data_IF_195397800409
#
_entry.id   IF_195397800409
#
_cell.length_a   1.000
_cell.length_b   1.000
_cell.length_c   1.000
_cell.angle_alpha   90.00
_cell.angle_beta   90.00
_cell.angle_gamma   90.00
#
_symmetry.space_group_name_H-M   'P 1'
#
loop_
_entity.id
_entity.type
_entity.pdbx_description
1 polymer ?
#
# COMPACT_ATOMS: atom_id res chain seq x y z
N UNK A 1 -11.54 -63.25 -22.37
CA UNK A 1 -10.47 -63.35 -22.32
C UNK A 1 -9.71 -64.30 -23.62
N UNK A 2 -8.44 -63.94 -24.04
CA UNK A 2 -8.09 -64.72 -25.01
C UNK A 2 -7.32 -65.95 -24.68
N UNK A 3 -7.54 -66.92 -24.87
CA UNK A 3 -6.81 -67.91 -24.39
C UNK A 3 -5.65 -67.83 -24.62
N UNK A 4 -4.55 -68.35 -23.87
CA UNK A 4 -2.91 -68.64 -24.49
C UNK A 4 -2.90 -69.46 -25.81
N UNK A 5 -3.63 -70.10 -26.14
CA UNK A 5 -3.83 -71.10 -27.43
C UNK A 5 -3.94 -70.15 -28.44
N UNK A 6 -4.99 -68.94 -28.73
CA UNK A 6 -5.45 -68.30 -29.66
C UNK A 6 -4.67 -67.18 -29.94
N UNK A 7 -3.53 -66.74 -28.98
CA UNK A 7 -2.29 -66.06 -29.27
C UNK A 7 -1.32 -66.58 -29.59
N UNK A 8 -1.05 -67.84 -29.22
CA UNK A 8 0.22 -68.61 -30.05
C UNK A 8 -0.13 -68.71 -31.31
N UNK A 9 -1.64 -69.17 -31.50
CA UNK A 9 -2.17 -69.92 -32.66
C UNK A 9 -2.03 -68.24 -34.26
N UNK A 10 -2.05 -67.02 -33.27
CA UNK A 10 -2.16 -65.68 -34.14
C UNK A 10 -1.07 -65.41 -34.48
N UNK A 11 -0.01 -65.13 -33.49
CA UNK A 11 1.72 -65.12 -33.48
C UNK A 11 2.42 -66.56 -34.47
N UNK A 12 1.99 -67.51 -34.60
CA UNK A 12 2.13 -68.79 -35.60
C UNK A 12 1.69 -68.05 -36.93
N UNK A 13 0.49 -67.92 -37.15
CA UNK A 13 -0.12 -67.67 -38.49
C UNK A 13 0.39 -66.36 -38.87
N UNK A 14 1.10 -65.30 -38.08
CA UNK A 14 2.16 -64.00 -38.67
C UNK A 14 3.16 -64.72 -39.28
N UNK A 15 3.98 -65.17 -38.20
CA UNK A 15 4.98 -65.84 -38.91
C UNK A 15 4.95 -66.78 -39.91
N UNK A 16 4.11 -67.42 -40.03
CA UNK A 16 3.69 -68.04 -41.87
C UNK A 16 3.19 -67.32 -42.95
N UNK A 17 2.53 -65.94 -42.72
CA UNK A 17 2.60 -64.87 -43.40
C UNK A 17 3.34 -63.70 -43.74
N UNK A 18 4.95 -64.05 -42.97
CA UNK A 18 5.49 -63.31 -42.97
C UNK A 18 5.69 -61.98 -42.73
N UNK A 19 4.30 -62.00 -41.77
CA UNK A 19 4.33 -60.21 -41.36
C UNK A 19 4.73 -60.65 -39.80
N UNK A 20 6.15 -60.67 -39.69
CA UNK A 20 6.22 -60.39 -37.86
C UNK A 20 6.14 -59.26 -37.50
N UNK A 21 5.65 -59.22 -36.04
CA UNK A 21 5.23 -58.17 -35.44
C UNK A 21 6.48 -57.72 -35.40
N UNK A 22 7.23 -56.26 -35.05
CA UNK A 22 8.54 -56.11 -34.26
C UNK A 22 8.56 -54.89 -33.74
N UNK A 23 9.30 -55.04 -32.03
CA UNK A 23 9.31 -54.05 -30.87
C UNK A 23 9.84 -52.60 -31.87
N UNK A 24 9.54 -51.33 -31.24
CA UNK A 24 10.18 -50.61 -31.37
C UNK A 24 11.67 -50.54 -31.00
N UNK A 25 12.57 -49.95 -31.78
CA UNK A 25 14.21 -49.68 -31.51
C UNK A 25 13.97 -49.23 -30.05
N UNK A 26 14.67 -50.07 -28.52
CA UNK A 26 14.83 -49.82 -27.45
C UNK A 26 15.03 -47.98 -26.90
N UNK A 27 16.70 -47.46 -27.30
CA UNK A 27 17.03 -46.32 -27.91
C UNK A 27 15.84 -45.19 -27.85
N UNK A 28 15.27 -45.35 -29.76
CA UNK A 28 14.10 -44.36 -30.13
C UNK A 28 13.07 -44.79 -28.95
N UNK A 29 12.82 -45.38 -28.04
CA UNK A 29 11.58 -45.96 -26.93
C UNK A 29 11.65 -44.56 -25.70
N UNK A 30 12.86 -45.33 -25.41
CA UNK A 30 13.63 -43.89 -24.14
C UNK A 30 13.80 -42.54 -24.77
N UNK A 31 14.01 -42.41 -25.39
CA UNK A 31 13.82 -41.23 -25.74
C UNK A 31 12.59 -40.60 -26.18
N UNK A 32 11.93 -41.28 -27.11
CA UNK A 32 10.51 -40.83 -26.79
C UNK A 32 9.60 -40.72 -25.75
N UNK A 33 9.66 -42.01 -24.57
CA UNK A 33 9.43 -41.81 -23.33
C UNK A 33 9.93 -40.53 -22.37
N UNK A 34 11.32 -39.80 -22.66
CA UNK A 34 11.43 -38.76 -21.82
C UNK A 34 11.27 -37.71 -22.40
N UNK A 35 10.81 -37.48 -23.67
CA UNK A 35 10.13 -36.03 -23.96
C UNK A 35 8.96 -36.06 -24.21
N UNK A 36 8.35 -37.19 -24.04
CA UNK A 36 6.84 -37.28 -23.66
C UNK A 36 6.28 -36.75 -22.12
N UNK A 37 7.16 -37.29 -21.61
CA UNK A 37 6.86 -37.00 -20.09
C UNK A 37 6.92 -35.51 -19.77
N UNK A 38 8.25 -35.06 -20.30
CA UNK A 38 8.62 -33.56 -20.06
C UNK A 38 7.85 -32.61 -20.88
N UNK A 39 7.21 -33.11 -22.09
CA UNK A 39 6.24 -32.23 -22.91
C UNK A 39 5.56 -31.96 -21.80
N UNK A 40 4.38 -33.21 -21.65
CA UNK A 40 3.34 -33.15 -20.88
C UNK A 40 3.81 -32.48 -19.60
N UNK A 41 4.56 -32.48 -18.89
CA UNK A 41 4.93 -31.61 -17.67
C UNK A 41 4.55 -30.14 -17.43
N UNK A 42 5.92 -29.89 -18.83
CA UNK A 42 5.43 -28.30 -19.07
C UNK A 42 4.77 -27.93 -19.31
N UNK A 43 3.41 -28.75 -20.57
CA UNK A 43 2.14 -27.72 -20.68
C UNK A 43 1.62 -28.03 -19.32
N UNK A 44 1.75 -29.01 -18.48
CA UNK A 44 0.74 -28.73 -17.70
C UNK A 44 0.99 -27.70 -16.73
N UNK A 45 2.41 -27.61 -16.45
CA UNK A 45 2.84 -26.45 -15.86
C UNK A 45 2.45 -24.82 -16.81
N UNK A 46 2.54 -24.51 -17.53
CA UNK A 46 2.45 -23.18 -18.46
C UNK A 46 0.73 -22.95 -18.61
N UNK A 47 -0.24 -23.99 -18.69
CA UNK A 47 -1.34 -23.74 -18.61
C UNK A 47 -2.64 -23.91 -17.42
N UNK A 48 -3.49 -23.39 -17.31
CA UNK A 48 -4.50 -23.76 -16.29
C UNK A 48 -4.97 -25.20 -16.22
N UNK A 49 -5.38 -25.54 -14.94
CA UNK A 49 -5.72 -27.05 -14.84
C UNK A 49 -6.16 -28.27 -15.91
N UNK A 50 -7.54 -27.05 -15.91
CA UNK A 50 -8.70 -27.57 -16.62
C UNK A 50 -8.13 -28.24 -18.42
N UNK A 51 -7.65 -26.78 -18.87
CA UNK A 51 -7.03 -27.02 -19.91
C UNK A 51 -6.10 -27.89 -20.24
N UNK A 52 -4.78 -27.94 -19.10
CA UNK A 52 -3.79 -29.11 -18.94
C UNK A 52 -4.48 -30.15 -19.16
N UNK A 53 -5.75 -30.60 -18.42
CA UNK A 53 -6.28 -31.89 -18.13
C UNK A 53 -6.74 -31.98 -19.94
N UNK A 54 -7.26 -31.20 -20.38
CA UNK A 54 -7.85 -31.24 -21.87
C UNK A 54 -7.11 -31.90 -22.96
N UNK A 55 -5.79 -30.96 -22.76
CA UNK A 55 -4.42 -31.33 -23.63
C UNK A 55 -3.68 -32.80 -23.02
N UNK A 56 -3.84 -33.00 -21.90
CA UNK A 56 -3.58 -34.49 -21.50
C UNK A 56 -4.13 -35.29 -22.08
N UNK A 57 -5.71 -35.45 -21.59
CA UNK A 57 -6.15 -36.29 -22.25
C UNK A 57 -6.17 -36.41 -24.06
N UNK A 58 -6.40 -34.91 -24.57
CA UNK A 58 -6.28 -35.36 -26.53
C UNK A 58 -4.99 -35.62 -26.76
N UNK A 59 -3.88 -35.36 -26.47
CA UNK A 59 -2.56 -35.75 -26.75
C UNK A 59 -2.47 -37.77 -26.25
N UNK A 60 -2.68 -38.13 -25.23
CA UNK A 60 -3.04 -39.44 -25.13
C UNK A 60 -3.78 -40.61 -25.83
N UNK A 61 -5.07 -39.97 -26.36
CA UNK A 61 -5.86 -40.05 -27.33
C UNK A 61 -5.40 -40.13 -28.82
N UNK A 62 -4.51 -39.25 -28.97
CA UNK A 62 -3.94 -39.15 -30.15
C UNK A 62 -2.72 -40.15 -30.26
N UNK A 63 -2.05 -40.11 -29.41
CA UNK A 63 -0.78 -40.92 -28.86
C UNK A 63 -1.11 -42.53 -29.04
N UNK A 64 -2.45 -43.10 -28.68
CA UNK A 64 -2.74 -43.96 -28.79
C UNK A 64 -3.39 -44.50 -29.68
N UNK A 65 -4.53 -43.67 -30.77
CA UNK A 65 -4.82 -44.40 -32.17
C UNK A 65 -3.34 -44.39 -33.05
N UNK A 66 -2.63 -43.49 -32.79
CA UNK A 66 -1.55 -43.67 -33.52
C UNK A 66 -0.76 -45.44 -33.42
N UNK A 67 -0.73 -45.11 -32.22
CA UNK A 67 0.40 -46.79 -32.19
C UNK A 67 -0.84 -47.67 -32.47
N UNK A 68 -2.26 -47.76 -33.10
CA UNK A 68 -2.52 -48.90 -33.29
C UNK A 68 -2.66 -48.58 -34.40
N UNK A 69 -2.58 -47.24 -35.40
CA UNK A 69 -2.76 -47.73 -36.54
C UNK A 69 -1.25 -47.99 -37.38
N UNK A 70 -0.16 -47.77 -36.08
CA UNK A 70 0.80 -48.14 -36.55
C UNK A 70 1.58 -49.57 -36.49
N UNK A 71 0.77 -50.09 -35.53
CA UNK A 71 0.79 -51.56 -35.16
C UNK A 71 -0.23 -52.55 -36.58
N UNK A 72 -1.43 -51.81 -36.88
CA UNK A 72 -2.20 -52.03 -38.08
C UNK A 72 -1.86 -52.64 -39.48
N UNK A 73 -0.80 -51.19 -39.78
CA UNK A 73 0.21 -50.95 -41.09
C UNK A 73 1.27 -51.23 -41.27
N UNK A 74 2.26 -50.99 -40.01
CA UNK A 74 3.48 -51.07 -40.31
C UNK A 74 3.92 -52.42 -39.18
N UNK A 75 3.05 -53.61 -38.76
CA UNK A 75 3.74 -54.58 -37.44
C UNK A 75 4.54 -53.68 -36.77
N UNK A 76 4.29 -52.39 -35.98
CA UNK A 76 5.13 -52.07 -35.23
C UNK A 76 4.40 -52.12 -33.64
N UNK A 77 5.45 -53.04 -32.54
CA UNK A 77 4.67 -52.88 -31.32
C UNK A 77 4.76 -51.53 -30.61
N UNK A 78 3.86 -50.56 -30.19
CA UNK A 78 4.83 -49.54 -29.22
C UNK A 78 3.96 -50.23 -27.78
N UNK A 79 4.92 -49.99 -26.78
CA UNK A 79 4.44 -50.12 -25.33
C UNK A 79 3.56 -48.90 -25.01
N UNK A 80 2.00 -48.73 -25.33
CA UNK A 80 1.15 -47.91 -24.03
C UNK A 80 0.96 -47.52 -22.72
N UNK A 81 1.27 -48.88 -21.90
CA UNK A 81 1.27 -48.70 -20.62
C UNK A 81 1.69 -47.57 -19.88
N UNK A 82 3.17 -47.54 -20.28
CA UNK A 82 4.24 -46.67 -19.74
C UNK A 82 3.70 -45.18 -20.33
N UNK A 83 3.58 -45.03 -21.36
CA UNK A 83 3.38 -43.19 -21.33
C UNK A 83 2.09 -43.20 -21.26
N UNK A 84 0.81 -43.91 -21.22
CA UNK A 84 -0.82 -43.55 -21.29
C UNK A 84 -1.25 -43.64 -19.73
N UNK A 85 -0.47 -44.89 -18.68
CA UNK A 85 -0.95 -45.44 -17.82
C UNK A 85 -0.22 -44.63 -16.44
N UNK A 86 1.21 -44.47 -16.82
CA UNK A 86 2.09 -44.27 -15.71
C UNK A 86 2.51 -42.68 -15.98
N UNK A 87 2.81 -42.19 -16.65
CA UNK A 87 3.39 -40.96 -17.45
C UNK A 87 2.62 -40.14 -17.41
N UNK A 88 1.29 -40.03 -18.30
CA UNK A 88 0.16 -38.72 -18.43
C UNK A 88 -0.28 -38.60 -16.85
N UNK A 89 -0.58 -39.39 -15.89
CA UNK A 89 -0.89 -39.48 -14.92
C UNK A 89 -0.35 -38.32 -14.03
N UNK A 90 1.02 -39.51 -13.70
CA UNK A 90 2.09 -38.69 -12.74
C UNK A 90 2.64 -37.44 -13.51
N UNK A 91 3.17 -37.08 -14.84
CA UNK A 91 2.87 -35.99 -15.26
C UNK A 91 2.13 -34.70 -14.89
N UNK A 92 0.37 -34.68 -15.44
CA UNK A 92 -0.46 -34.27 -14.79
C UNK A 92 -0.88 -34.31 -13.39
N UNK A 93 -0.91 -35.12 -12.36
CA UNK A 93 -0.54 -35.13 -11.05
C UNK A 93 0.47 -33.83 -10.11
N UNK A 94 2.31 -34.58 -10.73
CA UNK A 94 3.40 -33.99 -10.34
C UNK A 94 3.22 -32.58 -10.48
N UNK A 95 3.07 -31.71 -11.80
CA UNK A 95 3.07 -31.05 -12.06
C UNK A 95 2.17 -29.78 -11.41
N UNK A 96 0.71 -30.26 -11.48
CA UNK A 96 -0.38 -29.62 -10.55
C UNK A 96 -0.12 -29.58 -9.23
N UNK A 97 0.53 -30.38 -8.98
CA UNK A 97 0.87 -30.42 -7.14
C UNK A 97 1.86 -29.64 -6.88
N UNK A 98 2.90 -29.68 -7.90
CA UNK A 98 3.73 -28.63 -7.21
C UNK A 98 3.47 -27.12 -7.94
N UNK A 99 2.99 -26.56 -8.67
CA UNK A 99 2.13 -25.80 -9.39
C UNK A 99 0.92 -25.11 -7.98
N UNK A 100 0.50 -25.91 -7.61
CA UNK A 100 -0.53 -25.28 -6.46
C UNK A 100 0.56 -25.38 -4.84
N UNK A 101 1.04 -26.26 -4.40
CA UNK A 101 1.95 -26.17 -3.82
C UNK A 101 3.19 -24.44 -3.70
N UNK A 102 3.50 -24.15 -4.73
CA UNK A 102 4.19 -23.08 -5.10
C UNK A 102 2.93 -21.46 -4.89
N UNK A 103 1.81 -21.68 -5.41
CA UNK A 103 0.59 -20.45 -5.26
C UNK A 103 0.11 -20.66 -3.84
N UNK A 104 0.38 -21.58 -3.32
CA UNK A 104 -0.28 -21.41 -1.60
C UNK A 104 0.98 -21.15 -0.73
N UNK A 105 2.30 -21.52 -0.94
CA UNK A 105 3.12 -20.95 -0.35
C UNK A 105 3.32 -18.97 -0.87
N UNK A 106 3.34 -19.18 -1.85
CA UNK A 106 2.62 -17.62 -2.57
C UNK A 106 2.09 -16.35 -1.50
N UNK A 107 0.46 -17.33 -1.75
CA UNK A 107 -0.50 -16.69 -0.53
C UNK A 107 -0.05 -16.68 0.45
N UNK A 108 0.58 -17.82 0.89
CA UNK A 108 0.81 -17.90 2.55
C UNK A 108 1.61 -16.88 2.62
N UNK A 109 3.04 -16.11 2.11
CA UNK A 109 3.53 -15.04 2.81
C UNK A 109 3.24 -13.79 2.16
N UNK A 110 1.77 -14.04 1.30
CA UNK A 110 1.36 -12.29 1.40
C UNK A 110 0.92 -12.35 2.17
N UNK A 111 -0.09 -12.89 2.71
CA UNK A 111 -0.96 -13.13 3.98
C UNK A 111 -0.45 -12.49 4.90
N UNK A 112 1.06 -13.08 5.26
CA UNK A 112 2.05 -12.98 6.80
C UNK A 112 2.45 -11.06 6.46
N UNK A 113 2.51 -10.96 5.35
CA UNK A 113 2.69 -9.25 5.05
C UNK A 113 1.84 -8.29 5.10
N UNK A 114 0.77 -8.89 4.40
CA UNK A 114 -0.59 -8.26 5.18
C UNK A 114 -0.63 -8.02 6.79
N UNK A 115 -0.74 -8.78 7.59
CA UNK A 115 -0.54 -9.60 9.20
C UNK A 115 0.11 -8.57 9.52
N UNK A 116 1.65 -8.64 9.28
CA UNK A 116 2.71 -7.65 9.36
C UNK A 116 2.94 -6.44 9.13
N UNK A 117 1.98 -5.82 8.15
CA UNK A 117 1.68 -4.53 7.49
C UNK A 117 0.27 -3.94 8.53
N UNK A 118 -0.58 -4.49 8.96
CA UNK A 118 -1.13 -4.16 9.77
C UNK A 118 -1.17 -4.01 11.25
N UNK A 119 -0.04 -4.67 11.85
CA UNK A 119 0.40 -4.66 13.12
C UNK A 119 0.99 -3.51 12.94
N UNK A 120 1.99 -3.13 11.90
CA UNK A 120 3.08 -1.65 11.99
C UNK A 120 2.26 -0.84 12.18
N UNK A 121 0.57 -1.19 11.46
CA UNK A 121 -0.29 0.60 11.44
C UNK A 121 -0.93 0.86 12.61
N UNK A 122 -1.28 -0.38 13.73
CA UNK A 122 -1.87 0.00 14.96
C UNK A 122 -0.83 0.13 15.81
N UNK A 123 0.28 -0.21 15.65
CA UNK A 123 1.16 0.67 16.61
C UNK A 123 1.80 1.75 16.10
N UNK A 124 1.52 2.30 14.98
CA UNK A 124 1.82 3.80 14.16
C UNK A 124 0.31 4.77 15.13
N UNK A 125 -0.50 3.96 14.58
CA UNK A 125 -2.11 4.69 15.56
C UNK A 125 -1.86 4.93 16.94
N UNK A 126 -1.36 4.12 17.71
CA UNK A 126 -0.84 4.33 18.97
C UNK A 126 -0.28 5.06 19.47
N UNK A 127 1.05 5.66 18.89
CA UNK A 127 1.71 6.72 18.94
C UNK A 127 1.17 7.73 18.57
N UNK A 128 0.04 8.18 17.70
CA UNK A 128 -0.59 9.51 17.89
C UNK A 128 -1.61 9.71 19.18
N UNK A 129 -1.83 11.18 19.12
CA UNK A 129 -2.65 11.21 20.07
C UNK A 129 -4.15 10.97 20.26
N UNK A 130 -4.30 10.01 20.94
CA UNK A 130 -5.48 9.74 21.50
C UNK A 130 -6.77 10.60 21.70
N UNK A 131 -6.39 11.63 22.31
CA UNK A 131 -7.03 12.81 22.53
C UNK A 131 -6.21 13.72 22.45
N UNK A 132 -7.66 15.01 22.33
CA UNK A 132 -7.08 16.43 21.78
C UNK A 132 -6.39 17.46 23.59
N UNK A 133 -5.96 17.95 23.69
CA UNK A 133 -5.31 18.39 24.72
C UNK A 133 -6.45 19.51 25.38
N UNK A 134 -7.18 19.16 26.64
CA UNK A 134 -8.13 20.07 27.34
C UNK A 134 -7.53 21.26 27.42
N UNK A 135 -7.69 22.42 27.26
CA UNK A 135 -7.07 23.90 27.30
C UNK A 135 -8.43 24.89 27.68
N UNK A 136 -8.01 25.47 28.94
CA UNK A 136 -8.58 27.03 28.99
C UNK A 136 -8.76 28.01 28.29
N UNK A 137 -9.77 27.72 27.05
CA UNK A 137 -10.02 29.57 26.74
C UNK A 137 -10.06 28.77 25.25
N UNK A 138 -9.97 27.36 24.87
CA UNK A 138 -9.57 26.97 23.23
C UNK A 138 -9.92 25.47 23.45
N UNK A 139 -10.09 25.29 22.31
CA UNK A 139 -11.42 24.17 21.66
C UNK A 139 -10.33 23.66 20.45
N UNK A 140 -9.98 22.26 20.65
CA UNK A 140 -9.08 21.43 19.57
C UNK A 140 -9.78 20.42 18.74
N UNK A 141 -9.89 19.84 18.11
CA UNK A 141 -10.42 19.05 17.28
C UNK A 141 -9.56 18.26 16.13
N UNK A 142 -8.80 16.95 16.38
CA UNK A 142 -7.71 16.58 15.10
C UNK A 142 -7.78 14.96 14.98
N UNK A 143 -8.19 14.83 13.41
CA UNK A 143 -8.18 13.80 12.80
C UNK A 143 -7.11 13.18 11.98
N UNK A 144 -6.56 12.38 12.04
CA UNK A 144 -6.05 11.51 10.97
C UNK A 144 -6.79 10.10 10.46
N UNK A 145 -6.58 9.61 9.67
CA UNK A 145 -7.73 8.88 8.54
C UNK A 145 -6.62 8.43 7.08
N UNK A 146 -5.61 6.69 7.17
CA UNK A 146 -4.42 6.75 6.48
C UNK A 146 -5.18 6.00 5.53
N UNK A 147 -4.38 6.21 4.48
CA UNK A 147 -5.55 5.31 3.16
C UNK A 147 -5.10 3.74 3.16
N UNK A 148 -3.57 3.50 3.39
CA UNK A 148 -3.38 2.23 3.83
C UNK A 148 -2.73 1.69 5.18
N UNK A 149 -2.41 0.71 4.90
CA UNK A 149 -2.22 -0.13 6.47
C UNK A 149 -1.03 0.36 6.94
N UNK A 150 -0.26 1.36 6.78
CA UNK A 150 1.00 2.60 7.18
C UNK A 150 0.88 3.62 6.70
N UNK A 151 0.77 5.05 6.88
CA UNK A 151 0.76 6.14 6.45
C UNK A 151 2.11 7.34 6.53
N UNK A 152 2.23 8.11 6.05
CA UNK A 152 3.15 8.96 5.94
C UNK A 152 2.76 10.17 6.94
N UNK A 153 1.10 10.33 6.60
CA UNK A 153 0.60 11.29 7.94
C UNK A 153 0.70 11.41 9.02
N UNK A 154 1.32 12.31 9.97
CA UNK A 154 0.73 12.34 11.88
C UNK A 154 0.66 13.92 12.09
N UNK A 155 0.38 13.96 13.05
CA UNK A 155 -0.07 15.19 14.33
C UNK A 155 0.09 14.91 15.24
N UNK A 156 0.72 15.67 16.05
CA UNK A 156 1.02 15.91 17.65
C UNK A 156 0.76 16.76 18.36
N UNK A 157 0.65 16.53 19.64
CA UNK A 157 0.39 17.76 20.22
C UNK A 157 1.63 17.34 21.64
N UNK A 158 2.08 18.75 21.86
CA UNK A 158 3.36 18.48 22.65
C UNK A 158 3.33 19.68 23.94
N UNK A 159 2.67 19.07 24.91
CA UNK A 159 3.04 20.28 26.43
C UNK A 159 4.55 20.84 26.58
N UNK A 160 4.92 22.06 25.96
CA UNK A 160 6.10 22.01 26.32
C UNK A 160 6.62 23.30 27.43
N UNK A 161 5.34 23.08 28.17
CA UNK A 161 5.47 23.50 29.20
C UNK A 161 3.60 24.50 29.61
N UNK A 162 3.50 24.65 30.82
CA UNK A 162 1.98 24.82 31.26
C UNK A 162 1.45 26.17 30.49
N UNK A 163 1.91 26.99 29.94
CA UNK A 163 1.53 28.06 29.20
C UNK A 163 1.75 28.40 27.75
N UNK A 164 2.26 26.69 27.14
CA UNK A 164 3.02 26.64 25.88
C UNK A 164 2.33 25.32 25.15
N UNK A 165 1.61 25.42 24.38
CA UNK A 165 1.52 24.24 23.17
C UNK A 165 1.65 24.06 21.99
N UNK A 166 2.89 22.96 21.86
CA UNK A 166 3.34 22.78 20.18
C UNK A 166 2.12 21.80 19.67
N UNK A 167 2.28 22.49 18.39
CA UNK A 167 1.07 21.63 17.36
C UNK A 167 2.31 21.24 15.75
N UNK A 168 2.19 19.81 15.89
CA UNK A 168 2.89 19.21 14.65
C UNK A 168 2.06 18.82 13.88
N UNK A 169 1.89 18.73 12.41
CA UNK A 169 1.70 18.07 11.58
C UNK A 169 2.40 17.99 10.50
N UNK A 170 3.01 16.79 9.75
CA UNK A 170 3.50 16.34 8.82
C UNK A 170 3.35 15.22 8.05
N UNK A 171 3.69 15.11 7.06
CA UNK A 171 3.43 14.19 5.83
C UNK A 171 4.89 13.89 5.13
N UNK A 172 5.44 12.40 5.30
CA UNK A 172 6.68 11.89 4.90
C UNK A 172 6.39 11.15 3.54
N UNK A 173 7.32 11.15 2.60
CA UNK A 173 7.26 10.53 1.69
C UNK A 173 7.72 9.65 1.85
N UNK A 174 6.61 8.89 0.78
CA UNK A 174 6.87 7.30 0.74
C UNK A 174 5.66 6.78 1.72
N UNK A 175 4.21 6.34 0.91
CA UNK A 175 3.53 4.91 1.75
C UNK A 175 3.61 3.87 2.13
N UNK A 176 4.77 3.49 3.25
CA UNK A 176 5.55 2.11 3.55
C UNK A 176 5.83 2.22 4.78
N UNK A 177 6.20 1.38 5.51
CA UNK A 177 7.09 0.90 6.80
C UNK A 177 8.15 2.01 7.09
N UNK A 178 8.74 2.08 5.43
CA UNK A 178 10.14 3.79 6.06
C UNK A 178 9.19 4.82 6.17
N UNK A 179 7.72 5.17 5.63
CA UNK A 179 7.60 6.62 5.88
C UNK A 179 6.75 6.76 7.92
N UNK A 180 6.66 5.81 7.71
CA UNK A 180 6.23 5.27 9.07
C UNK A 180 7.35 5.49 10.20
N UNK A 181 8.29 4.52 9.82
CA UNK A 181 10.06 5.00 10.74
C UNK A 181 10.20 6.14 10.61
N UNK A 182 10.04 7.18 9.13
CA UNK A 182 10.68 8.53 9.44
C UNK A 182 9.93 9.53 9.75
N UNK A 183 8.22 9.29 10.34
CA UNK A 183 7.40 9.64 10.71
C UNK A 183 7.39 9.84 12.50
N UNK A 184 8.01 8.65 12.83
CA UNK A 184 8.00 8.49 14.66
C UNK A 184 9.32 8.71 15.20
N UNK A 185 10.69 8.86 14.01
CA UNK A 185 11.52 9.97 13.94
C UNK A 185 11.39 11.26 14.51
N UNK A 186 10.48 11.43 13.24
CA UNK A 186 10.57 12.94 13.44
C UNK A 186 9.85 13.69 14.40
N UNK A 187 8.52 12.98 14.71
CA UNK A 187 7.73 13.48 16.09
C UNK A 187 8.32 13.26 17.43
N UNK A 188 9.51 12.37 17.70
CA UNK A 188 10.40 12.15 18.54
C UNK A 188 11.06 13.71 18.78
N UNK A 189 11.76 14.07 17.76
CA UNK A 189 12.87 14.53 17.56
C UNK A 189 12.11 16.34 17.84
N UNK A 190 10.91 16.38 17.48
CA UNK A 190 9.91 17.60 17.94
C UNK A 190 9.85 17.70 19.90
N UNK A 191 9.03 16.89 19.63
CA UNK A 191 9.00 16.68 21.40
C UNK A 191 10.38 17.08 22.00
N UNK A 192 11.65 16.01 21.67
CA UNK A 192 12.57 16.47 22.65
C UNK A 192 13.24 17.75 22.36
N UNK A 193 13.14 18.77 21.13
CA UNK A 193 12.96 20.21 20.81
C UNK A 193 12.21 20.69 21.67
N UNK A 194 11.27 20.61 21.82
CA UNK A 194 10.10 21.51 22.26
C UNK A 194 9.76 21.41 23.75
N UNK A 195 11.30 21.03 24.70
CA UNK A 195 11.35 20.87 25.75
C UNK A 195 12.18 21.93 26.08
N UNK A 196 12.99 22.32 24.85
CA UNK A 196 13.85 23.89 25.38
C UNK A 196 13.16 25.24 25.58
N UNK A 197 13.94 26.09 25.45
CA UNK A 197 13.81 27.49 25.41
C UNK A 197 13.82 28.08 23.59
N UNK A 198 13.97 27.18 22.75
CA UNK A 198 14.07 27.30 21.28
C UNK A 198 12.89 28.20 21.07
N UNK A 199 13.21 29.42 19.81
CA UNK A 199 12.08 29.31 18.55
C UNK A 199 11.57 28.42 17.74
N UNK A 200 10.28 28.80 17.29
CA UNK A 200 9.97 27.77 16.53
C UNK A 200 10.71 27.29 14.76
N UNK A 201 11.34 28.59 14.51
CA UNK A 201 12.56 28.17 13.58
C UNK A 201 13.31 28.12 13.72
N UNK A 202 13.81 27.95 15.41
CA UNK A 202 15.11 27.03 15.56
C UNK A 202 14.76 25.72 15.62
N UNK A 203 13.72 25.21 16.15
CA UNK A 203 13.56 24.14 16.36
C UNK A 203 13.38 23.15 15.18
N UNK A 204 12.69 23.72 13.93
CA UNK A 204 12.41 23.63 12.51
C UNK A 204 13.98 23.28 11.93
N UNK A 205 15.36 24.19 11.94
CA UNK A 205 16.12 24.41 11.62
C UNK A 205 17.50 23.14 12.53
N UNK A 206 16.52 22.83 13.62
CA UNK A 206 17.55 21.51 14.59
C UNK A 206 16.78 20.51 14.35
N UNK A 207 15.35 20.32 14.08
CA UNK A 207 14.78 19.09 13.48
C UNK A 207 15.44 18.51 12.30
N UNK A 208 15.11 19.76 11.09
CA UNK A 208 16.09 19.22 9.58
C UNK A 208 17.61 19.32 9.69
N UNK A 209 18.40 19.17 10.60
CA UNK A 209 20.05 19.18 10.74
C UNK A 209 19.84 17.61 11.57
N UNK A 210 19.04 17.03 12.25
CA UNK A 210 19.29 15.67 12.48
C UNK A 210 18.53 14.70 11.81
N UNK A 211 17.31 15.10 10.92
CA UNK A 211 16.40 14.33 10.73
C UNK A 211 17.18 13.67 9.26
N UNK A 212 17.72 14.58 8.25
CA UNK A 212 18.63 14.39 7.69
C UNK A 212 19.32 13.67 7.83
N UNK A 213 20.52 13.57 8.48
CA UNK A 213 21.56 12.19 8.92
C UNK A 213 20.51 11.39 9.07
N UNK A 214 19.54 10.85 9.16
CA UNK A 214 19.06 9.69 9.50
C UNK A 214 17.97 9.37 8.76
N UNK A 215 17.58 9.69 7.68
CA UNK A 215 16.71 9.62 6.47
C UNK A 215 17.59 9.51 5.34
N UNK A 216 17.18 8.25 4.44
CA UNK A 216 17.41 8.07 3.54
C UNK A 216 17.38 8.80 2.36
N UNK A 217 18.28 8.85 1.35
CA UNK A 217 18.54 9.85 0.30
C UNK A 217 17.36 9.79 -0.35
N UNK A 218 16.53 10.87 -0.77
CA UNK A 218 15.49 10.54 -2.02
C UNK A 218 14.22 11.04 -0.77
N UNK A 219 14.20 10.98 0.25
CA UNK A 219 13.08 11.03 1.55
C UNK A 219 13.12 12.56 2.23
N UNK A 220 11.89 13.06 2.59
CA UNK A 220 11.71 14.05 3.16
C UNK A 220 10.57 14.02 4.25
N UNK A 221 10.76 15.25 4.57
CA UNK A 221 9.26 15.29 5.29
C UNK A 221 8.69 16.55 5.24
N UNK A 222 7.61 16.54 4.84
CA UNK A 222 6.88 18.15 4.66
C UNK A 222 5.78 18.20 6.05
N UNK A 223 6.22 19.24 6.90
CA UNK A 223 5.92 19.62 7.65
C UNK A 223 5.81 21.30 8.36
N UNK A 224 4.65 21.15 9.00
CA UNK A 224 4.58 22.22 10.06
C UNK A 224 4.18 22.15 11.64
N UNK A 225 5.61 23.06 12.34
CA UNK A 225 5.25 23.14 13.37
C UNK A 225 4.92 24.55 14.20
N UNK A 226 3.63 24.35 14.89
CA UNK A 226 2.93 25.49 15.46
C UNK A 226 3.33 25.76 17.07
N UNK A 227 3.32 26.76 17.69
CA UNK A 227 3.95 26.85 19.83
C UNK A 227 2.85 28.23 19.40
N UNK A 228 1.55 27.54 20.31
CA UNK A 228 0.70 28.56 20.82
C UNK A 228 1.38 29.08 22.75
N UNK A 229 1.37 30.20 22.51
CA UNK A 229 1.60 30.75 23.61
C UNK A 229 -0.16 31.30 24.53
N UNK A 230 -0.58 30.12 25.60
CA UNK A 230 -1.89 30.66 25.55
C UNK A 230 -2.05 31.45 26.69
N UNK A 231 -1.21 32.21 27.20
CA UNK A 231 -1.27 33.48 28.10
C UNK A 231 -1.49 34.51 27.01
N UNK A 232 -0.62 34.56 26.34
CA UNK A 232 -0.20 35.66 25.00
C UNK A 232 -1.50 35.72 24.26
N UNK A 233 -2.03 34.65 23.71
CA UNK A 233 -2.61 34.03 22.76
C UNK A 233 -2.30 34.34 21.13
N UNK A 234 -0.90 34.03 21.33
CA UNK A 234 0.04 34.28 20.30
C UNK A 234 0.38 33.03 19.60
N UNK A 235 0.21 32.42 18.30
CA UNK A 235 0.10 31.20 17.60
C UNK A 235 1.81 31.25 16.75
N UNK A 236 2.86 30.91 17.03
CA UNK A 236 3.83 31.21 16.18
C UNK A 236 4.06 30.08 15.49
N UNK A 237 4.49 30.05 14.15
CA UNK A 237 4.07 28.80 13.43
C UNK A 237 5.64 29.10 12.35
N UNK A 238 6.24 28.10 11.92
CA UNK A 238 6.93 27.56 11.16
C UNK A 238 6.53 26.37 9.79
N UNK A 239 6.66 26.54 8.55
CA UNK A 239 6.30 25.79 7.48
C UNK A 239 7.49 25.17 6.88
N UNK A 240 8.11 23.73 6.83
CA UNK A 240 8.69 23.05 6.41
C UNK A 240 8.02 22.36 4.82
N UNK A 241 7.55 22.68 4.30
CA UNK A 241 6.78 22.22 2.76
C UNK A 241 5.45 22.13 2.67
N UNK A 242 4.51 22.69 4.14
CA UNK A 242 3.59 21.67 4.27
C UNK A 242 2.62 22.80 3.84
N UNK A 243 1.27 22.15 3.38
CA UNK A 243 0.00 23.04 2.72
C UNK A 243 -0.04 24.53 3.56
N UNK A 244 -0.44 25.42 3.02
CA UNK A 244 -0.67 27.13 4.08
C UNK A 244 -1.84 26.68 5.05
N UNK A 245 -2.13 27.29 6.40
CA UNK A 245 -2.84 26.91 6.96
C UNK A 245 -4.00 27.96 6.82
N UNK A 246 -5.21 27.42 6.97
CA UNK A 246 -6.32 28.97 6.31
C UNK A 246 -6.50 28.88 8.10
N UNK A 247 -7.11 30.72 8.31
CA UNK A 247 -7.31 31.41 9.46
C UNK A 247 -8.61 31.48 9.67
N UNK A 248 -9.69 31.81 9.70
CA UNK A 248 -11.02 32.56 10.21
C UNK A 248 -10.41 33.36 11.27
N UNK A 249 -10.81 34.77 10.71
CA UNK A 249 -10.89 35.90 11.36
C UNK A 249 -12.59 36.05 12.27
N UNK A 250 -12.60 35.76 12.97
CA UNK A 250 -14.22 36.20 13.98
C UNK A 250 -14.71 37.69 13.55
N UNK A 251 -13.60 38.50 14.14
CA UNK A 251 -13.81 40.00 14.31
C UNK A 251 -14.64 40.64 12.51
N UNK A 252 -13.85 40.23 11.69
CA UNK A 252 -13.93 40.25 10.27
C UNK A 252 -15.21 39.49 9.72
N UNK A 253 -15.41 38.10 10.23
CA UNK A 253 -15.82 37.07 9.02
C UNK A 253 -15.08 36.66 7.97
N UNK A 254 -13.43 37.51 7.83
CA UNK A 254 -12.73 36.82 6.48
C UNK A 254 -11.98 35.45 6.85
N UNK A 255 -11.94 34.54 5.48
CA UNK A 255 -11.12 33.79 5.89
C UNK A 255 -9.71 33.87 5.17
N UNK A 256 -8.30 33.82 6.00
CA UNK A 256 -7.60 34.03 5.17
C UNK A 256 -6.65 33.11 5.02
N UNK A 257 -5.52 32.82 4.19
CA UNK A 257 -4.87 31.69 4.17
C UNK A 257 -2.96 32.28 5.15
N UNK A 258 -3.24 31.42 5.31
CA UNK A 258 -1.86 31.98 6.17
C UNK A 258 -0.22 31.63 5.23
N UNK A 259 0.23 32.91 5.08
CA UNK A 259 1.66 32.67 4.24
C UNK A 259 2.61 32.52 5.37
N UNK A 260 3.38 32.00 5.58
CA UNK A 260 4.90 31.59 6.90
C UNK A 260 5.80 32.35 5.51
N UNK A 261 6.68 33.05 6.40
CA UNK A 261 7.80 33.55 6.11
C UNK A 261 9.21 32.61 5.98
N UNK A 262 10.32 33.14 5.11
CA UNK A 262 11.21 32.11 5.33
C UNK A 262 10.76 30.99 3.94
N UNK A 263 12.12 30.25 3.78
CA UNK A 263 12.22 29.14 2.80
C UNK A 263 10.98 27.96 3.11
N UNK A 264 10.14 27.78 2.33
CA UNK A 264 8.92 26.15 3.16
C UNK A 264 9.41 25.14 2.15
N UNK A 265 11.02 24.33 2.36
CA UNK A 265 11.15 23.57 1.80
C UNK A 265 11.09 22.68 2.48
N UNK A 266 10.48 21.18 2.31
CA UNK A 266 10.35 20.44 3.35
C UNK A 266 11.96 19.65 3.50
N UNK A 267 11.71 19.41 5.00
CA UNK A 267 12.80 18.63 5.98
C UNK A 267 13.53 17.32 5.31
N UNK A 268 15.17 17.35 5.25
CA UNK A 268 15.39 16.86 5.02
C UNK A 268 15.93 16.47 3.51
N UNK A 269 15.68 17.93 2.33
CA UNK A 269 16.23 18.25 1.25
C UNK A 269 16.88 19.16 1.39
N UNK A 270 17.58 20.30 1.94
CA UNK A 270 18.05 21.05 2.21
C UNK A 270 19.00 21.27 3.24
N UNK A 271 20.76 21.60 3.58
CA UNK A 271 21.19 21.36 4.96
C UNK A 271 20.61 23.09 5.54
N UNK A 272 20.43 24.11 4.72
CA UNK A 272 20.00 25.16 5.32
C UNK A 272 19.50 25.86 4.98
N UNK A 273 17.81 25.79 5.52
CA UNK A 273 16.84 26.69 4.81
C UNK A 273 16.87 27.86 5.99
N UNK A 274 16.45 28.81 5.16
CA UNK A 274 15.80 30.27 6.13
C UNK A 274 14.60 30.36 6.53
N UNK A 275 14.37 29.11 7.73
CA UNK A 275 13.15 28.63 8.42
C UNK A 275 12.84 30.08 9.06
N UNK A 276 11.81 30.59 9.31
CA UNK A 276 11.79 32.05 9.78
C UNK A 276 10.20 31.85 11.05
N UNK A 277 9.92 32.74 12.26
CA UNK A 277 8.66 32.38 12.59
C UNK A 277 7.73 33.51 12.16
N UNK A 278 6.42 32.95 11.85
CA UNK A 278 5.54 33.56 11.69
C UNK A 278 4.51 33.84 12.77
N UNK A 279 3.78 34.97 13.30
CA UNK A 279 3.01 35.31 14.17
C UNK A 279 1.70 34.96 13.99
N UNK A 280 0.69 34.96 14.75
CA UNK A 280 -0.66 35.13 14.49
C UNK A 280 -1.35 35.44 15.93
N UNK A 281 -1.90 36.82 16.34
CA UNK A 281 -2.25 36.86 17.37
C UNK A 281 -3.68 36.72 17.05
N UNK A 282 -4.33 35.69 18.07
CA UNK A 282 -5.39 35.11 17.96
C UNK A 282 -6.32 35.67 18.88
N UNK A 283 -7.86 36.24 18.45
CA UNK A 283 -8.77 36.69 19.42
C UNK A 283 -9.74 35.70 19.44
N UNK A 284 -10.74 36.44 20.12
CA UNK A 284 -12.08 35.37 20.59
C UNK A 284 -13.01 35.04 19.34
N UNK A 285 -12.68 33.74 19.42
CA UNK A 285 -13.90 33.30 18.18
C UNK A 285 -13.16 32.90 16.64
N UNK A 286 -11.99 33.13 16.75
CA UNK A 286 -10.99 32.90 15.95
C UNK A 286 -10.57 31.41 15.80
N UNK A 287 -10.72 31.09 14.63
CA UNK A 287 -10.28 29.43 13.97
C UNK A 287 -9.27 29.64 12.95
N UNK A 288 -8.21 28.57 13.26
CA UNK A 288 -7.41 27.91 12.35
C UNK A 288 -6.95 26.37 11.65
N UNK A 289 -7.29 25.86 11.01
CA UNK A 289 -7.22 24.44 10.54
C UNK A 289 -5.67 24.45 9.88
N UNK A 290 -5.29 23.75 10.19
CA UNK A 290 -3.99 22.83 9.64
C UNK A 290 -3.91 21.73 8.75
N UNK A 291 -3.64 21.25 7.56
CA UNK A 291 -4.52 19.94 6.99
C UNK A 291 -3.18 19.67 5.96
N UNK A 292 -3.05 18.32 6.05
CA UNK A 292 -2.25 17.66 5.05
C UNK A 292 -2.85 17.80 3.39
N UNK A 293 -1.92 17.29 2.17
CA UNK A 293 -2.59 17.87 0.83
C UNK A 293 -3.71 16.95 0.34
N UNK A 294 -3.86 15.44 1.23
CA UNK A 294 -4.56 14.18 0.96
C UNK A 294 -6.36 14.88 0.82
N UNK A 295 -7.03 16.43 1.59
CA UNK A 295 -7.65 17.04 1.97
C UNK A 295 -8.22 17.25 0.56
N UNK A 296 -7.38 18.25 -0.30
CA UNK A 296 -7.59 19.08 -1.37
C UNK A 296 -7.19 18.83 -2.61
N UNK A 297 -6.49 17.12 -2.39
CA UNK A 297 -6.15 16.48 -3.41
C UNK A 297 -6.67 15.16 -3.73
N UNK A 298 -8.26 15.31 -2.48
CA UNK A 298 -8.76 13.56 -2.18
C UNK A 298 -9.20 13.75 -4.05
N UNK A 299 -9.75 12.49 -4.68
CA UNK A 299 -10.55 12.46 -5.84
C UNK A 299 -11.59 11.44 -5.57
N UNK A 300 -12.58 12.41 -7.05
CA UNK A 300 -13.55 11.49 -7.24
C UNK A 300 -13.79 10.82 -8.49
N UNK A 301 -14.97 9.93 -8.86
CA UNK A 301 -14.60 9.07 -9.94
C UNK A 301 -14.58 9.86 -11.25
N UNK A 302 -14.62 11.10 -11.61
CA UNK A 302 -13.75 11.85 -12.52
C UNK A 302 -12.83 12.15 -12.43
N UNK A 303 -11.81 11.66 -11.52
CA UNK A 303 -10.44 12.11 -11.48
C UNK A 303 -10.46 13.71 -11.32
N UNK A 304 -11.72 14.35 -11.14
CA UNK A 304 -11.94 15.75 -10.36
C UNK A 304 -11.21 15.88 -8.84
N UNK A 305 -10.22 16.54 -8.35
CA UNK A 305 -9.85 17.22 -6.94
C UNK A 305 -10.78 17.87 -6.61
N UNK A 306 -10.77 17.45 -4.97
CA UNK A 306 -11.79 18.22 -4.04
C UNK A 306 -11.23 19.53 -4.28
N UNK A 307 -10.55 20.21 -4.64
CA UNK A 307 -9.43 21.71 -4.17
C UNK A 307 -9.80 22.33 -3.32
N UNK A 308 -8.82 23.49 -3.22
CA UNK A 308 -8.79 24.45 -2.00
C UNK A 308 -9.86 25.35 -2.22
N UNK A 309 -10.61 25.27 -2.92
CA UNK A 309 -11.94 26.54 -3.18
C UNK A 309 -13.08 25.99 -2.56
N UNK A 310 -12.98 24.71 -2.47
CA UNK A 310 -14.08 23.92 -1.45
C UNK A 310 -14.21 23.98 -0.25
N UNK A 311 -12.52 23.61 0.30
CA UNK A 311 -12.50 23.85 1.37
C UNK A 311 -12.65 25.49 2.34
N UNK A 312 -12.34 26.09 1.61
CA UNK A 312 -12.14 27.97 1.34
C UNK A 312 -13.88 28.26 1.79
N UNK A 313 -14.63 27.73 0.94
CA UNK A 313 -15.81 27.94 1.30
C UNK A 313 -16.56 27.41 2.12
N UNK A 314 -16.38 26.26 2.94
CA UNK A 314 -16.44 25.62 4.11
C UNK A 314 -16.12 26.80 5.16
N UNK A 315 -14.90 26.79 4.61
CA UNK A 315 -14.07 27.80 5.78
C UNK A 315 -14.80 29.11 6.49
N UNK A 316 -15.44 29.93 5.27
CA UNK A 316 -16.32 30.80 5.40
C UNK A 316 -17.56 31.16 6.19
N UNK A 317 -17.65 29.45 6.14
CA UNK A 317 -18.96 29.63 7.69
C UNK A 317 -18.27 28.67 8.54
N UNK A 318 -17.45 28.91 9.51
CA UNK A 318 -16.44 28.59 10.25
C UNK A 318 -16.87 29.17 11.58
N UNK A 319 -17.39 30.32 11.94
CA UNK A 319 -17.51 31.48 12.69
C UNK A 319 -18.38 30.30 13.37
N UNK A 320 -19.49 29.30 12.67
CA UNK A 320 -21.37 29.44 13.01
C UNK A 320 -20.86 28.20 13.92
N UNK A 321 -19.42 27.19 13.57
CA UNK A 321 -19.48 26.00 14.13
C UNK A 321 -18.24 25.74 14.96
N UNK A 322 -18.40 24.82 16.19
CA UNK A 322 -17.10 24.74 17.08
C UNK A 322 -16.06 24.04 16.15
N UNK A 323 -15.14 23.72 16.87
CA UNK A 323 -13.78 23.33 16.12
C UNK A 323 -13.94 21.51 15.60
N UNK A 324 -14.68 20.92 16.18
CA UNK A 324 -15.10 19.23 15.89
C UNK A 324 -16.41 19.27 15.05
N UNK A 325 -17.25 20.56 14.99
CA UNK A 325 -18.44 20.54 14.36
C UNK A 325 -17.34 20.53 12.72
N UNK A 326 -16.65 21.97 12.50
CA UNK A 326 -16.02 22.42 11.44
C UNK A 326 -15.03 21.29 11.13
N UNK A 327 -14.39 20.42 12.01
CA UNK A 327 -13.43 19.05 11.07
C UNK A 327 -14.26 18.25 10.44
N UNK A 328 -15.87 17.55 10.79
CA UNK A 328 -16.75 16.63 10.96
C UNK A 328 -17.18 17.32 9.37
N UNK A 329 -17.61 18.60 9.31
CA UNK A 329 -18.35 18.87 8.21
C UNK A 329 -17.03 18.66 6.92
N UNK A 330 -15.78 19.59 7.11
CA UNK A 330 -14.36 18.98 6.20
C UNK A 330 -14.59 17.89 5.84
N UNK A 331 -14.56 16.70 6.60
CA UNK A 331 -14.01 15.48 6.17
C UNK A 331 -15.39 15.10 5.86
N UNK A 332 -16.75 15.17 6.19
CA UNK A 332 -18.31 14.53 5.44
C UNK A 332 -17.85 15.13 3.93
N UNK A 333 -17.64 16.17 3.50
CA UNK A 333 -17.64 17.25 2.44
C UNK A 333 -16.66 16.39 1.52
N UNK A 334 -15.53 16.10 2.31
CA UNK A 334 -14.82 15.61 1.16
C UNK A 334 -14.94 14.02 0.84
N UNK A 335 -15.45 13.23 1.83
CA UNK A 335 -15.95 11.94 1.94
C UNK A 335 -16.73 11.98 0.63
N UNK A 336 -18.25 12.78 0.84
CA UNK A 336 -18.82 12.91 -0.10
C UNK A 336 -18.86 13.25 -1.61
N UNK A 337 -17.49 13.83 -1.45
CA UNK A 337 -17.19 14.52 -3.02
C UNK A 337 -16.29 13.06 -3.33
N UNK A 338 -15.35 12.35 -2.37
CA UNK A 338 -15.03 10.96 -3.57
C UNK A 338 -15.97 10.31 -3.62
N UNK A 339 -16.86 9.77 -2.71
CA UNK A 339 -17.36 9.08 -3.31
C UNK A 339 -17.55 7.64 -2.48
N UNK A 340 -17.58 6.21 -3.64
CA UNK A 340 -16.73 5.42 -3.89
C UNK A 340 -15.43 5.33 -4.28
N UNK A 341 -14.72 6.06 -4.42
CA UNK A 341 -13.48 5.94 -5.30
C UNK A 341 -12.59 5.90 -3.50
N UNK A 342 -11.78 5.04 -3.77
CA UNK A 342 -10.65 4.59 -2.44
C UNK A 342 -9.59 5.73 -2.53
N UNK A 343 -9.89 6.13 -1.22
CA UNK A 343 -8.67 7.09 -0.74
C UNK A 343 -7.46 6.80 -1.36
N UNK A 344 -6.73 8.00 -1.61
CA UNK A 344 -5.79 8.09 -2.61
C UNK A 344 -4.61 8.56 -1.65
N UNK A 345 -4.65 9.10 -0.79
CA UNK A 345 -3.46 9.32 0.35
C UNK A 345 -4.11 10.11 2.02
N UNK A 346 -2.68 10.04 2.54
CA UNK A 346 -3.58 9.86 3.90
C UNK A 346 -4.06 11.79 3.92
N UNK A 347 -5.11 11.57 5.24
CA UNK A 347 -6.06 12.65 5.12
C UNK A 347 -5.72 12.94 6.40
N UNK A 348 -5.28 14.15 6.98
CA UNK A 348 -4.90 14.45 8.59
C UNK A 348 -5.68 16.10 8.65
N UNK A 349 -6.00 16.18 9.59
CA UNK A 349 -6.55 17.87 9.16
C UNK A 349 -6.59 18.65 10.91
N UNK A 350 -6.07 19.40 11.60
CA UNK A 350 -6.40 19.86 13.11
C UNK A 350 -6.91 21.28 12.80
N UNK A 351 -7.94 21.20 14.02
CA UNK A 351 -9.17 22.19 14.23
C UNK A 351 -8.45 23.53 15.50
N UNK A 352 -7.90 24.16 15.58
CA UNK A 352 -7.80 25.13 17.13
C UNK A 352 -8.75 26.11 16.57
N UNK A 353 -9.57 26.13 17.69
CA UNK A 353 -10.34 27.64 17.88
C UNK A 353 -10.10 28.25 19.53
N UNK A 354 -10.35 29.57 19.18
CA UNK A 354 -10.67 30.52 20.44
C UNK A 354 -11.95 30.32 20.99
N UNK A 355 -12.33 30.01 22.22
CA UNK A 355 -13.50 30.24 22.95
C UNK A 355 -13.81 31.78 23.03
N UNK A 356 -15.18 32.31 23.09
CA UNK A 356 -15.73 33.01 22.73
C UNK A 356 -15.76 33.80 24.41
#
# INVERSE_FOLDING_TARGET
>A
FISGVEIAATAFANIIEDKPVRPINTGVYVVFVLLWGTGLGIICRMVPVLVSASWVAGLSVLYFVSSVLQFKFLHLWYPIVIPLVLQAPLSFLGSTGIKYAWLFKEFLVKQRMEEDLTSGGDLQESMMPGECPVIEGYQIAAKSTQAREVGGDFYDFIEASEDKLGLVIGDVTGKSVSGALVMSASRSVFRMLSEGDLSVANIMIQANKRLKKDIRSGMFVALLFAMLDIKKKILTLCSAGQTQPIHYVAETGETLLVETEGDSFPLGILDDADDQDTNIQFKPGDKIIFYTDGIVEAMNAKEEMFGFERLMEIMEHAGEMDPESLLNEIVNSVNAFAGNVAQHDDLTIIVLGVST
#
